data_IF_901875719091
#
_entry.id   IF_901875719091
#
_cell.length_a   1.000
_cell.length_b   1.000
_cell.length_c   1.000
_cell.angle_alpha   90.00
_cell.angle_beta   90.00
_cell.angle_gamma   90.00
#
_symmetry.space_group_name_H-M   'P 1'
#
loop_
_entity.id
_entity.type
_entity.pdbx_description
1 polymer ?
#
# COMPACT_ATOMS: atom_id res chain seq x y z
N UNK A 1 -9.25 23.77 8.60
CA UNK A 1 -8.22 25.19 8.41
C UNK A 1 -8.86 25.21 6.94
N UNK A 2 -8.97 26.73 6.76
CA UNK A 2 -8.99 27.35 5.49
C UNK A 2 -8.28 26.87 4.45
N UNK A 3 -8.86 26.41 2.75
CA UNK A 3 -8.08 26.53 1.60
C UNK A 3 -7.33 27.21 1.60
N UNK A 4 -5.93 26.99 1.13
CA UNK A 4 -5.01 28.10 0.61
C UNK A 4 -4.28 27.59 -0.72
N UNK A 5 -3.81 28.39 -1.48
CA UNK A 5 -3.21 28.07 -3.01
C UNK A 5 -1.69 28.90 -2.60
N UNK A 6 -0.40 28.26 -3.06
CA UNK A 6 0.54 28.49 -3.45
C UNK A 6 0.75 28.51 -4.65
N UNK A 7 1.16 29.70 -5.40
CA UNK A 7 2.17 30.28 -6.80
C UNK A 7 3.56 30.27 -6.94
N UNK A 8 3.91 29.52 -7.47
CA UNK A 8 5.77 29.88 -7.77
C UNK A 8 5.65 29.60 -9.39
N UNK A 9 6.52 31.17 -9.52
CA UNK A 9 6.62 30.96 -11.06
C UNK A 9 8.09 31.00 -11.22
N UNK A 10 8.57 30.07 -11.98
CA UNK A 10 9.89 29.78 -11.99
C UNK A 10 10.45 30.05 -13.55
N UNK A 11 11.81 30.07 -13.24
CA UNK A 11 12.52 30.30 -14.71
C UNK A 11 13.42 29.53 -15.39
N UNK A 12 13.81 29.12 -16.44
CA UNK A 12 14.61 27.91 -17.03
C UNK A 12 15.96 27.73 -15.71
N UNK A 13 14.97 26.60 -15.12
CA UNK A 13 16.09 26.13 -14.16
C UNK A 13 17.29 25.06 -14.17
N UNK A 14 16.81 24.63 -15.33
CA UNK A 14 17.68 23.32 -15.90
C UNK A 14 19.08 23.53 -17.13
N UNK A 15 18.55 24.85 -17.27
CA UNK A 15 19.62 25.64 -18.10
C UNK A 15 19.67 24.81 -19.55
N UNK A 16 18.39 24.59 -20.24
CA UNK A 16 18.23 24.19 -21.42
C UNK A 16 17.68 24.58 -22.44
N UNK A 17 17.41 25.74 -21.79
CA UNK A 17 17.17 27.33 -23.06
C UNK A 17 15.41 27.55 -23.28
N UNK A 18 14.81 26.63 -22.39
CA UNK A 18 13.19 26.31 -22.20
C UNK A 18 12.82 26.53 -20.74
N UNK A 19 11.60 27.32 -20.93
CA UNK A 19 10.61 27.14 -19.30
C UNK A 19 9.74 26.41 -19.55
N UNK A 20 9.37 25.25 -18.82
CA UNK A 20 8.63 23.94 -19.03
C UNK A 20 7.99 23.27 -17.52
N UNK A 21 7.70 22.64 -17.70
CA UNK A 21 6.82 21.16 -16.87
C UNK A 21 8.49 20.97 -15.73
N UNK A 22 9.66 20.74 -16.44
CA UNK A 22 10.75 20.33 -15.34
C UNK A 22 11.34 21.36 -14.77
N UNK A 23 11.14 22.61 -14.87
CA UNK A 23 11.46 23.88 -14.25
C UNK A 23 10.43 23.70 -12.92
N UNK A 24 8.97 23.64 -13.38
CA UNK A 24 8.25 23.50 -12.63
C UNK A 24 8.47 22.53 -11.16
N UNK A 25 8.93 21.72 -12.08
CA UNK A 25 8.95 20.27 -10.89
C UNK A 25 10.21 20.31 -10.36
N UNK A 26 11.23 20.94 -10.68
CA UNK A 26 12.34 21.44 -9.69
C UNK A 26 12.45 22.19 -8.40
N UNK A 27 11.17 22.97 -9.17
CA UNK A 27 11.01 24.18 -8.03
C UNK A 27 10.05 23.82 -7.30
N UNK A 28 8.80 23.06 -7.62
CA UNK A 28 8.45 22.53 -6.55
C UNK A 28 8.46 21.16 -5.39
N UNK A 29 10.12 20.43 -5.35
CA UNK A 29 10.85 19.81 -4.72
C UNK A 29 11.37 20.59 -3.49
N UNK A 30 11.24 21.50 -2.99
CA UNK A 30 11.53 22.64 -2.25
C UNK A 30 10.18 22.91 -1.49
N UNK A 31 8.98 22.60 -1.77
CA UNK A 31 7.77 22.82 -1.29
C UNK A 31 6.50 21.83 -0.92
N UNK A 32 7.20 20.79 -1.87
CA UNK A 32 6.39 19.28 -1.63
C UNK A 32 6.25 19.01 -0.76
N UNK A 33 4.85 17.86 -0.17
CA UNK A 33 4.54 17.73 1.10
C UNK A 33 6.05 16.08 0.97
N UNK A 34 6.38 15.94 2.29
CA UNK A 34 6.96 15.11 2.25
C UNK A 34 6.49 13.93 2.94
N UNK A 35 5.96 12.83 2.29
CA UNK A 35 5.43 11.84 3.04
C UNK A 35 6.12 11.12 4.65
N UNK A 36 5.15 10.68 5.44
CA UNK A 36 6.25 10.58 6.57
C UNK A 36 7.07 8.95 6.04
N UNK A 37 8.19 9.01 6.69
CA UNK A 37 9.27 8.08 6.55
C UNK A 37 9.25 7.77 4.99
N UNK A 38 9.28 8.76 3.97
CA UNK A 38 10.00 8.95 2.62
C UNK A 38 11.45 8.44 2.45
N UNK A 39 11.97 9.11 3.49
CA UNK A 39 13.85 8.91 3.28
C UNK A 39 13.59 7.35 3.30
N UNK A 40 13.54 6.83 4.07
CA UNK A 40 13.36 4.82 3.70
C UNK A 40 13.24 4.72 2.51
N UNK A 41 12.65 5.01 1.58
CA UNK A 41 12.41 4.63 0.15
C UNK A 41 13.56 4.34 -0.55
N UNK A 42 14.15 5.52 -0.64
CA UNK A 42 15.19 5.38 -1.69
C UNK A 42 16.52 4.10 -1.41
N UNK A 43 16.00 3.77 -0.36
CA UNK A 43 17.24 2.37 -0.07
C UNK A 43 16.48 1.03 0.04
N UNK A 44 15.22 1.07 -0.85
CA UNK A 44 14.27 -0.20 -1.22
C UNK A 44 14.53 -0.47 -2.37
N UNK A 45 15.21 -1.42 -2.92
CA UNK A 45 15.39 -1.77 -4.28
C UNK A 45 14.91 -3.32 -4.71
N UNK A 46 14.85 -4.45 -3.62
CA UNK A 46 13.33 -5.29 -4.01
C UNK A 46 11.89 -5.23 -3.33
N UNK A 47 11.62 -5.26 -3.73
CA UNK A 47 9.70 -5.70 -3.12
C UNK A 47 9.26 -7.40 -3.56
N UNK A 48 8.27 -7.87 -2.21
CA UNK A 48 7.76 -8.84 -2.69
C UNK A 48 6.47 -8.99 -2.01
N UNK A 49 5.81 -9.77 -2.49
CA UNK A 49 4.58 -9.54 -1.92
C UNK A 49 4.22 -11.20 -1.59
N UNK A 50 3.97 -11.29 0.23
CA UNK A 50 3.44 -12.46 0.56
C UNK A 50 2.54 -12.41 0.96
N UNK A 51 1.91 -13.69 0.38
CA UNK A 51 0.50 -13.91 -0.11
C UNK A 51 0.11 -15.31 0.45
N UNK A 52 -1.44 -14.99 1.07
CA UNK A 52 -1.88 -16.12 1.87
C UNK A 52 -3.39 -16.20 1.06
N UNK A 53 -3.91 -17.04 1.25
CA UNK A 53 -5.55 -17.59 0.24
C UNK A 53 -5.91 -18.32 0.97
N UNK A 54 -7.55 -18.31 1.80
CA UNK A 54 -8.09 -19.10 1.84
C UNK A 54 -7.95 -19.86 2.98
N UNK A 55 -7.27 -19.89 4.32
CA UNK A 55 -6.84 -20.47 5.33
C UNK A 55 -5.25 -21.43 4.72
N UNK A 56 -4.72 -21.11 3.73
CA UNK A 56 -3.72 -21.86 3.03
C UNK A 56 -2.10 -21.14 3.71
N UNK A 57 -1.51 -21.86 4.33
CA UNK A 57 0.09 -20.94 4.94
C UNK A 57 0.89 -21.30 3.64
N UNK A 58 0.77 -20.70 2.85
CA UNK A 58 1.57 -20.46 1.79
C UNK A 58 2.69 -19.84 1.67
N UNK A 59 2.62 -18.67 3.01
CA UNK A 59 3.83 -18.08 3.22
C UNK A 59 3.07 -17.42 4.86
N UNK A 60 3.85 -18.68 5.54
CA UNK A 60 3.70 -18.35 7.28
C UNK A 60 5.24 -17.54 7.28
N UNK A 61 4.54 -16.80 8.20
CA UNK A 61 5.79 -16.00 8.70
C UNK A 61 7.40 -16.08 8.94
N UNK A 62 7.28 -17.07 9.41
CA UNK A 62 8.84 -17.81 9.24
C UNK A 62 9.59 -18.05 7.66
N UNK A 63 8.87 -18.82 6.93
CA UNK A 63 9.15 -19.08 5.65
C UNK A 63 9.03 -17.62 5.12
N UNK A 64 8.61 -16.84 5.34
CA UNK A 64 8.61 -15.01 4.49
C UNK A 64 10.10 -14.97 5.30
N UNK A 65 10.39 -14.86 6.41
CA UNK A 65 11.64 -14.56 6.85
C UNK A 65 12.84 -15.25 5.94
N UNK A 66 12.55 -16.80 5.32
CA UNK A 66 13.60 -17.29 4.42
C UNK A 66 13.76 -16.85 3.45
N UNK A 67 12.98 -16.16 2.83
CA UNK A 67 12.79 -15.59 1.89
C UNK A 67 13.30 -13.83 2.12
N UNK A 68 13.10 -13.27 2.75
CA UNK A 68 14.26 -12.04 3.11
C UNK A 68 15.73 -12.36 3.26
N UNK A 69 15.59 -13.39 3.80
CA UNK A 69 17.45 -13.76 3.96
C UNK A 69 17.84 -14.38 2.56
N UNK A 70 17.23 -15.02 1.94
CA UNK A 70 17.67 -15.38 0.48
C UNK A 70 18.14 -14.04 -0.80
N UNK A 71 16.76 -13.04 -0.40
CA UNK A 71 17.02 -11.75 -1.36
C UNK A 71 18.08 -10.95 -0.74
N UNK A 72 18.16 -10.94 0.54
CA UNK A 72 19.22 -9.87 1.33
C UNK A 72 20.86 -10.60 0.60
N UNK A 73 20.64 -12.32 0.20
CA UNK A 73 22.00 -12.82 -0.08
C UNK A 73 22.46 -12.42 -1.46
N UNK A 74 20.94 -12.41 -2.51
CA UNK A 74 20.77 -12.44 -4.05
C UNK A 74 21.20 -10.91 -4.40
N UNK A 75 20.92 -10.23 -3.72
CA UNK A 75 21.46 -8.65 -3.87
C UNK A 75 22.48 -7.82 -3.26
N UNK A 76 23.48 -8.81 -2.31
CA UNK A 76 24.41 -8.55 -1.11
C UNK A 76 24.11 -7.46 -0.67
N UNK A 77 22.73 -7.74 0.30
CA UNK A 77 22.48 -6.47 1.15
C UNK A 77 21.50 -5.20 0.95
N UNK A 78 20.94 -5.32 -0.11
CA UNK A 78 20.21 -4.38 -0.58
C UNK A 78 18.63 -4.36 -0.11
N UNK A 79 18.25 -3.33 0.46
CA UNK A 79 17.09 -3.20 1.19
C UNK A 79 16.05 -3.48 0.00
N UNK A 80 15.11 -4.14 0.94
CA UNK A 80 13.95 -4.60 0.55
C UNK A 80 12.65 -4.65 1.24
N UNK A 81 11.63 -4.11 0.71
CA UNK A 81 10.04 -4.02 1.20
C UNK A 81 9.26 -5.43 1.02
N UNK A 82 8.35 -5.70 1.72
CA UNK A 82 7.60 -6.88 2.28
C UNK A 82 6.66 -6.46 2.20
N UNK A 83 5.33 -6.44 1.69
CA UNK A 83 4.20 -6.55 1.87
C UNK A 83 3.83 -7.95 2.44
N UNK A 84 3.03 -8.08 3.27
CA UNK A 84 2.42 -9.42 3.47
C UNK A 84 0.78 -8.85 3.79
N UNK A 85 0.24 -9.55 2.43
CA UNK A 85 -0.76 -9.37 2.22
C UNK A 85 -0.86 -11.14 2.20
N UNK A 86 -2.38 -10.26 3.36
CA UNK A 86 -3.18 -11.49 3.83
C UNK A 86 -2.87 -12.01 4.90
N UNK A 87 -2.43 -11.18 5.79
CA UNK A 87 -1.57 -11.60 7.18
C UNK A 87 -2.32 -11.76 8.22
N UNK A 88 -3.52 -11.71 8.21
CA UNK A 88 -4.35 -11.91 9.21
C UNK A 88 -5.81 -12.75 8.97
N UNK A 89 -6.75 -13.10 10.19
CA UNK A 89 -7.78 -13.51 9.88
C UNK A 89 -7.49 -15.14 9.01
N UNK A 90 -8.40 -15.59 7.77
CA UNK A 90 -8.34 -16.82 7.22
C UNK A 90 -7.40 -16.41 5.73
N UNK A 91 -6.67 -15.25 5.65
CA UNK A 91 -5.57 -14.67 4.64
C UNK A 91 -6.35 -13.65 3.96
N UNK A 92 -6.56 -13.90 2.98
CA UNK A 92 -6.47 -12.84 1.27
C UNK A 92 -8.13 -12.51 1.28
N UNK A 93 -8.62 -11.16 1.55
CA UNK A 93 -10.02 -10.66 1.96
C UNK A 93 -10.64 -11.34 2.34
N UNK A 94 -10.42 -11.71 3.98
CA UNK A 94 -11.22 -12.41 5.25
C UNK A 94 -11.14 -11.26 6.31
N UNK A 95 -11.74 -11.48 6.98
CA UNK A 95 -12.23 -10.63 8.22
C UNK A 95 -11.73 -9.07 8.28
N UNK A 96 -12.07 -8.34 7.42
CA UNK A 96 -11.79 -7.06 7.15
C UNK A 96 -12.33 -6.51 8.23
N UNK A 97 -11.61 -5.36 8.36
CA UNK A 97 -11.62 -4.41 9.60
C UNK A 97 -11.10 -5.34 11.05
N UNK A 98 -11.09 -6.83 11.34
CA UNK A 98 -10.05 -7.33 12.12
C UNK A 98 -8.58 -6.83 12.08
N UNK A 99 -7.95 -5.89 12.34
CA UNK A 99 -6.86 -5.60 11.93
C UNK A 99 -5.85 -6.40 13.07
N UNK A 100 -6.15 -6.46 14.09
CA UNK A 100 -5.19 -7.33 14.97
C UNK A 100 -5.58 -8.52 15.36
N UNK A 101 -6.52 -9.54 13.82
CA UNK A 101 -6.62 -10.54 14.25
C UNK A 101 -5.60 -11.29 13.46
N UNK A 102 -4.53 -11.92 13.59
CA UNK A 102 -3.27 -12.24 13.57
C UNK A 102 -3.32 -13.86 12.71
N UNK A 103 -3.20 -13.87 11.43
CA UNK A 103 -3.28 -15.29 11.37
C UNK A 103 -2.70 -16.53 11.74
N UNK A 104 -3.42 -17.47 12.45
CA UNK A 104 -3.03 -18.62 13.51
C UNK A 104 -2.26 -19.24 12.66
N UNK A 105 -2.87 -19.89 11.43
CA UNK A 105 -1.95 -20.90 10.60
C UNK A 105 -0.96 -20.58 9.66
N UNK A 106 -0.34 -19.20 9.56
CA UNK A 106 0.68 -18.47 9.63
C UNK A 106 2.18 -18.20 10.60
N UNK A 107 1.40 -18.93 12.00
CA UNK A 107 2.37 -18.58 12.69
C UNK A 107 1.45 -17.33 13.65
N UNK A 108 0.76 -17.21 13.38
CA UNK A 108 0.18 -16.02 15.08
C UNK A 108 1.10 -15.21 15.38
N UNK A 109 0.41 -14.39 16.09
CA UNK A 109 1.27 -12.92 16.41
C UNK A 109 2.76 -12.91 17.02
N UNK A 110 3.02 -14.60 17.62
CA UNK A 110 4.31 -14.66 18.43
C UNK A 110 5.15 -14.85 16.98
N UNK A 111 5.04 -15.67 15.53
CA UNK A 111 5.94 -15.67 14.97
C UNK A 111 6.15 -14.59 13.63
N UNK A 112 5.03 -13.63 14.00
CA UNK A 112 5.04 -12.38 12.82
C UNK A 112 6.13 -11.30 14.00
N UNK A 113 5.97 -11.20 14.80
CA UNK A 113 6.59 -10.73 15.82
C UNK A 113 8.57 -10.63 15.49
N UNK A 114 8.37 -12.32 16.16
CA UNK A 114 10.02 -12.58 15.41
C UNK A 114 10.11 -12.21 14.00
N UNK A 115 9.23 -12.25 13.17
CA UNK A 115 9.89 -11.80 11.65
C UNK A 115 10.30 -10.70 11.57
N UNK A 116 9.34 -9.53 12.44
CA UNK A 116 9.56 -8.33 12.70
C UNK A 116 10.80 -8.45 13.01
N UNK A 117 11.34 -8.17 14.39
CA UNK A 117 12.14 -8.36 14.63
C UNK A 117 13.46 -8.51 13.91
N UNK A 118 13.28 -10.20 13.72
CA UNK A 118 14.63 -10.96 12.72
C UNK A 118 15.01 -10.08 11.19
N UNK A 119 13.59 -9.85 10.66
CA UNK A 119 13.97 -9.25 9.57
C UNK A 119 14.84 -7.69 9.13
N UNK A 120 14.97 -6.76 10.73
CA UNK A 120 15.25 -6.15 10.26
C UNK A 120 16.83 -5.78 10.41
N UNK A 121 17.80 -7.53 10.35
CA UNK A 121 19.32 -7.60 10.09
C UNK A 121 19.56 -7.66 8.72
N UNK A 122 18.71 -7.89 7.81
CA UNK A 122 18.29 -8.13 5.96
C UNK A 122 17.44 -6.92 5.89
N UNK A 123 17.88 -5.85 6.21
CA UNK A 123 17.37 -4.38 5.53
C UNK A 123 15.79 -4.86 4.71
N UNK A 124 15.20 -5.20 5.77
CA UNK A 124 13.60 -5.50 5.04
C UNK A 124 12.81 -4.36 5.66
N UNK A 125 12.03 -3.53 4.97
CA UNK A 125 11.03 -2.65 5.50
C UNK A 125 9.77 -3.94 5.37
N UNK A 126 8.95 -3.82 6.34
CA UNK A 126 7.48 -5.07 6.27
C UNK A 126 6.63 -4.29 6.56
N UNK A 127 5.32 -4.47 5.70
CA UNK A 127 4.10 -4.11 5.74
C UNK A 127 2.71 -4.86 5.89
N UNK A 128 2.00 -4.74 6.11
CA UNK A 128 0.25 -5.30 5.77
C UNK A 128 -0.38 -4.23 4.74
N UNK A 129 -1.01 -5.42 4.51
CA UNK A 129 -2.03 -5.10 3.58
C UNK A 129 -3.49 -5.32 4.10
N UNK A 130 -4.29 -3.94 4.59
CA UNK A 130 -5.55 -4.02 4.72
C UNK A 130 -6.34 -3.75 3.67
N UNK A 131 -7.92 -3.66 4.25
CA UNK A 131 -8.52 -3.07 3.51
C UNK A 131 -9.10 -2.41 4.75
N UNK A 132 -9.75 -1.07 4.36
CA UNK A 132 -10.84 0.06 5.10
C UNK A 132 -11.65 0.88 4.36
N UNK A 133 -12.71 -0.18 3.36
CA UNK A 133 -13.67 0.36 2.62
C UNK A 133 -14.22 -0.84 2.61
N UNK A 134 -13.98 -2.01 3.01
CA UNK A 134 -14.92 -3.11 3.40
C UNK A 134 -15.11 -3.76 4.14
N UNK A 135 -16.06 -4.56 4.89
CA UNK A 135 -16.42 -5.48 6.27
C UNK A 135 -17.11 -6.85 5.56
N UNK A 136 -16.64 -7.71 6.39
CA UNK A 136 -17.33 -9.31 6.46
C UNK A 136 -17.99 -9.51 7.18
N UNK A 137 -19.14 -10.77 7.53
CA UNK A 137 -20.11 -10.75 8.68
C UNK A 137 -18.99 -11.47 9.32
N UNK A 138 -18.10 -12.13 9.19
CA UNK A 138 -17.35 -12.76 10.23
C UNK A 138 -15.68 -11.48 11.13
N UNK A 139 -16.42 -10.29 10.79
CA UNK A 139 -15.50 -9.57 11.16
C UNK A 139 -16.42 -8.95 12.53
N UNK A 140 -15.24 -8.77 13.46
CA UNK A 140 -16.07 -8.50 15.40
C UNK A 140 -16.77 -7.39 15.53
N UNK A 141 -16.24 -6.09 13.85
CA UNK A 141 -16.88 -5.31 13.94
C UNK A 141 -17.90 -4.56 12.47
N UNK A 142 -18.14 -6.22 12.28
CA UNK A 142 -19.54 -5.97 11.38
C UNK A 142 -20.68 -5.78 12.31
N UNK A 143 -21.20 -4.58 11.86
CA UNK A 143 -22.72 -3.72 12.19
C UNK A 143 -23.31 -3.27 11.22
N UNK A 144 -24.80 -3.29 11.47
CA UNK A 144 -25.64 -2.63 10.41
C UNK A 144 -24.98 -1.38 10.08
N UNK A 145 -25.01 0.11 10.86
CA UNK A 145 -24.33 0.50 10.69
C UNK A 145 -23.06 1.51 10.28
N UNK A 146 -22.40 0.43 9.97
CA UNK A 146 -21.07 0.88 8.85
C UNK A 146 -21.30 0.55 8.22
N UNK A 147 -22.48 -0.62 7.45
CA UNK A 147 -22.44 -0.94 6.24
C UNK A 147 -23.18 0.32 5.06
N UNK A 148 -22.44 0.17 4.22
CA UNK A 148 -23.46 1.55 3.28
C UNK A 148 -24.18 0.89 2.04
N UNK A 149 -25.71 1.46 2.36
CA UNK A 149 -26.75 0.98 1.18
C UNK A 149 -26.81 2.14 0.18
N UNK A 150 -27.15 1.40 -1.12
CA UNK A 150 -27.80 1.99 -2.25
C UNK A 150 -28.85 2.83 -2.11
N UNK A 151 -29.32 3.75 -2.86
CA UNK A 151 -31.05 3.95 -2.85
C UNK A 151 -32.08 3.42 -2.67
N UNK A 152 -32.17 2.08 -3.41
CA UNK A 152 -33.05 1.18 -2.96
C UNK A 152 -32.71 0.25 -1.17
N UNK A 153 -32.04 0.50 -0.90
CA UNK A 153 -31.63 -0.01 0.47
C UNK A 153 -31.18 -1.16 1.02
N UNK A 154 -30.36 -1.63 -0.42
CA UNK A 154 -29.66 -2.61 -0.60
C UNK A 154 -28.33 -2.12 -0.12
N UNK A 155 -27.48 -3.82 0.25
CA UNK A 155 -26.41 -3.39 0.57
C UNK A 155 -25.22 -3.15 -0.75
N UNK A 156 -24.63 -2.16 -0.65
CA UNK A 156 -23.88 -1.91 -1.31
C UNK A 156 -22.55 -3.42 -1.17
N UNK A 157 -22.57 -3.84 -2.58
CA UNK A 157 -21.58 -5.28 -2.27
C UNK A 157 -20.50 -4.74 -3.00
N UNK A 158 -19.15 -5.62 -2.01
CA UNK A 158 -17.90 -5.12 -2.59
C UNK A 158 -17.66 -5.81 -3.00
N UNK A 159 -15.99 -6.26 -3.54
CA UNK A 159 -15.03 -7.39 -3.83
C UNK A 159 -15.56 -9.06 -3.04
N UNK A 160 -15.49 -9.58 -4.01
CA UNK A 160 -15.98 -11.30 -3.32
C UNK A 160 -14.61 -12.30 -4.33
N UNK A 161 -14.28 -12.78 -2.82
CA UNK A 161 -12.94 -13.67 -3.15
C UNK A 161 -13.21 -15.08 -2.41
N UNK A 162 -13.64 -15.47 -1.46
CA UNK A 162 -13.18 -16.14 -0.34
C UNK A 162 -15.04 -15.77 0.60
N UNK A 163 -15.43 -15.18 0.74
CA UNK A 163 -16.72 -14.53 1.28
C UNK A 163 -17.26 -13.07 0.65
N UNK A 164 -18.10 -12.76 0.40
CA UNK A 164 -19.07 -11.71 -0.15
C UNK A 164 -18.41 -10.06 0.54
N UNK A 165 -18.04 -9.18 0.52
CA UNK A 165 -17.59 -7.97 0.96
C UNK A 165 -18.62 -7.12 0.50
N UNK A 166 -18.63 -6.06 2.18
CA UNK A 166 -19.83 -5.24 1.79
C UNK A 166 -19.24 -3.89 2.21
N UNK A 167 -19.46 -3.06 0.88
CA UNK A 167 -18.98 -1.77 1.28
C UNK A 167 -19.21 -1.02 2.54
N UNK A 168 -18.81 -0.33 3.40
CA UNK A 168 -18.76 0.65 4.62
C UNK A 168 -18.61 2.02 4.49
N UNK A 169 -19.68 2.74 5.29
CA UNK A 169 -19.51 3.96 5.24
C UNK A 169 -18.41 4.41 5.64
N UNK A 170 -17.33 5.15 4.58
CA UNK A 170 -16.35 5.00 5.60
C UNK A 170 -16.34 6.72 6.51
N UNK A 171 -17.25 7.32 6.09
CA UNK A 171 -17.50 8.55 7.43
C UNK A 171 -17.82 8.22 8.33
N UNK A 172 -18.61 7.41 8.21
CA UNK A 172 -19.44 6.66 9.83
C UNK A 172 -18.37 5.73 10.27
N UNK A 173 -17.32 5.27 9.63
CA UNK A 173 -16.39 4.62 10.82
C UNK A 173 -15.14 5.31 11.34
N UNK A 174 -14.72 6.48 10.72
CA UNK A 174 -14.28 7.40 10.92
C UNK A 174 -14.18 7.95 12.81
N UNK A 175 -16.06 7.98 12.38
CA UNK A 175 -16.85 8.51 13.82
C UNK A 175 -16.52 7.59 14.84
N UNK A 176 -16.59 6.28 14.27
CA UNK A 176 -17.19 5.32 15.04
C UNK A 176 -15.95 3.99 15.69
N UNK A 177 -14.92 4.59 15.35
CA UNK A 177 -14.11 3.57 15.94
C UNK A 177 -12.68 3.28 14.84
N UNK A 178 -12.66 3.43 13.81
CA UNK A 178 -11.52 3.38 13.20
C UNK A 178 -10.00 3.61 13.79
N UNK A 179 -9.86 4.38 14.11
CA UNK A 179 -8.52 5.10 15.00
C UNK A 179 -8.36 3.47 16.09
N UNK A 180 -9.79 3.23 17.26
CA UNK A 180 -8.75 2.19 17.68
C UNK A 180 -8.24 0.99 17.29
N UNK A 181 -9.11 0.34 15.97
CA UNK A 181 -8.56 -0.37 15.19
C UNK A 181 -7.41 -0.34 14.96
N UNK A 182 -6.95 0.51 14.39
CA UNK A 182 -5.28 1.03 14.25
C UNK A 182 -4.51 1.04 15.74
N UNK A 183 -4.94 1.23 16.92
CA UNK A 183 -4.18 1.09 17.74
C UNK A 183 -4.25 -0.26 18.58
N UNK A 184 -5.23 -0.97 18.13
CA UNK A 184 -5.26 -2.12 18.96
C UNK A 184 -4.39 -3.48 18.13
N UNK A 185 -4.49 -2.77 16.34
CA UNK A 185 -3.38 -3.41 15.81
C UNK A 185 -2.00 -3.36 16.35
N UNK A 186 -1.42 -1.60 16.71
CA UNK A 186 -0.28 -1.33 17.04
C UNK A 186 0.03 -1.97 18.46
N UNK A 187 -1.29 -2.51 19.49
CA UNK A 187 -0.50 -3.01 20.61
C UNK A 187 -0.80 -4.36 20.53
N UNK A 188 -0.94 -4.95 19.56
CA UNK A 188 -0.85 -6.43 19.28
C UNK A 188 0.65 -6.42 18.54
N UNK A 189 1.17 -5.56 17.85
CA UNK A 189 2.14 -5.96 17.12
C UNK A 189 3.56 -5.63 17.68
N UNK A 190 3.44 -4.16 18.52
CA UNK A 190 4.40 -3.49 19.52
C UNK A 190 5.25 -2.88 18.11
N UNK A 191 6.17 -2.72 18.32
CA UNK A 191 7.05 -2.01 17.11
C UNK A 191 7.84 -2.89 15.88
N UNK A 192 8.09 -2.07 14.99
CA UNK A 192 8.86 -2.46 13.62
C UNK A 192 8.37 -2.87 13.06
N UNK A 193 7.03 -2.46 12.82
CA UNK A 193 6.16 -2.67 11.41
C UNK A 193 6.55 -1.47 10.85
N UNK A 194 6.79 -1.71 9.38
CA UNK A 194 7.29 -0.40 8.95
C UNK A 194 5.69 0.51 8.26
N UNK A 195 5.12 -0.17 7.09
CA UNK A 195 4.15 0.70 6.57
C UNK A 195 3.10 -0.22 6.41
N UNK A 196 1.71 0.39 6.51
CA UNK A 196 0.43 0.05 6.13
C UNK A 196 -0.19 0.30 4.39
N UNK A 197 0.08 -0.77 3.81
CA UNK A 197 -1.00 -0.92 2.39
C UNK A 197 -2.33 -0.84 2.80
N UNK A 198 -2.98 -0.21 2.14
CA UNK A 198 -4.60 0.26 2.09
C UNK A 198 -5.29 -0.38 0.73
N UNK A 199 -5.75 -1.44 0.73
CA UNK A 199 -6.35 -1.84 -0.96
C UNK A 199 -7.64 -1.07 -0.70
N UNK A 200 -7.73 -1.36 -2.12
CA UNK A 200 -9.70 -0.74 -2.92
C UNK A 200 -10.54 0.65 -2.24
N UNK A 201 -9.48 1.70 -1.66
CA UNK A 201 -9.02 2.99 -1.00
C UNK A 201 -9.14 3.77 -2.44
N UNK A 202 -10.23 4.70 -1.88
CA UNK A 202 -10.55 5.97 -2.90
C UNK A 202 -11.30 5.46 -4.74
N UNK A 203 -11.92 4.22 -4.18
CA UNK A 203 -12.43 3.87 -5.61
C UNK A 203 -14.29 4.30 -5.10
N UNK A 204 -14.30 4.90 -4.46
CA UNK A 204 -15.33 6.06 -4.05
C UNK A 204 -16.88 4.95 -3.62
N UNK A 205 -16.52 3.85 -3.61
CA UNK A 205 -17.77 2.98 -3.30
C UNK A 205 -18.03 2.80 -1.98
N UNK A 206 -17.22 3.29 -1.30
CA UNK A 206 -17.69 3.71 0.62
C UNK A 206 -17.55 5.13 0.71
N UNK A 207 -17.63 5.66 -0.22
CA UNK A 207 -17.35 7.45 -0.19
C UNK A 207 -15.87 7.84 0.66
N UNK A 208 -15.11 7.00 -0.15
CA UNK A 208 -13.50 7.58 0.70
C UNK A 208 -13.18 8.02 -0.78
N UNK A 209 -13.78 8.45 -1.75
CA UNK A 209 -13.07 8.97 -3.25
C UNK A 209 -12.16 10.50 -2.88
N UNK A 210 -12.62 11.00 -1.91
CA UNK A 210 -12.01 12.56 -1.25
C UNK A 210 -10.87 12.28 -1.14
N UNK A 211 -9.73 13.70 -1.60
CA UNK A 211 -8.81 13.62 -0.70
C UNK A 211 -8.48 13.88 1.14
N UNK A 212 -9.51 14.67 1.01
CA UNK A 212 -9.74 14.73 2.38
C UNK A 212 -9.86 13.35 3.57
N UNK A 213 -10.72 12.42 2.77
CA UNK A 213 -11.13 11.26 3.19
C UNK A 213 -9.27 10.64 3.24
N UNK A 214 -8.59 10.39 2.44
CA UNK A 214 -7.37 9.61 2.30
C UNK A 214 -6.59 10.49 3.10
N UNK A 215 -6.17 12.05 3.43
CA UNK A 215 -5.51 12.37 3.88
C UNK A 215 -5.87 12.15 5.37
N UNK A 216 -6.87 12.21 5.71
CA UNK A 216 -7.28 11.70 7.56
C UNK A 216 -6.85 10.10 7.63
N UNK A 217 -6.87 9.37 6.91
CA UNK A 217 -6.76 7.79 6.99
C UNK A 217 -4.63 7.97 7.02
N UNK A 218 -4.35 8.39 6.31
CA UNK A 218 -3.16 8.55 6.28
C UNK A 218 -2.45 9.06 7.60
N UNK A 219 -3.46 10.44 8.42
CA UNK A 219 -2.56 10.75 9.55
C UNK A 219 -2.93 9.60 10.60
N UNK A 220 -3.97 9.07 10.70
CA UNK A 220 -4.28 7.94 11.54
C UNK A 220 -3.36 6.88 11.52
N UNK A 221 -3.00 6.28 10.11
CA UNK A 221 -2.09 5.24 9.88
C UNK A 221 -0.41 5.74 10.72
N UNK A 222 -0.54 7.21 10.29
CA UNK A 222 1.14 8.16 10.60
C UNK A 222 1.14 7.80 11.83
N UNK A 223 0.19 8.58 12.61
CA UNK A 223 0.23 8.46 14.55
C UNK A 223 0.59 7.21 15.15
N UNK A 224 0.61 6.08 14.31
CA UNK A 224 0.96 5.29 14.72
C UNK A 224 2.71 4.41 14.70
N UNK A 225 3.29 5.56 14.04
CA UNK A 225 4.53 5.41 13.50
C UNK A 225 4.69 4.89 11.97
N UNK A 226 3.66 4.33 11.47
CA UNK A 226 3.42 3.35 10.14
C UNK A 226 3.86 4.40 9.13
N UNK A 227 4.31 4.17 7.94
CA UNK A 227 4.56 4.61 6.67
C UNK A 227 2.87 4.66 6.02
N UNK A 228 2.15 5.12 5.35
CA UNK A 228 0.81 5.34 4.15
C UNK A 228 1.58 4.25 3.26
N UNK A 229 0.66 3.53 2.61
CA UNK A 229 0.70 2.82 0.79
C UNK A 229 -0.74 2.54 1.00
N UNK A 230 -0.70 2.74 -0.58
CA UNK A 230 -2.05 2.71 -1.18
C UNK A 230 -1.98 1.73 -2.65
N UNK A 231 -3.42 1.25 -3.15
CA UNK A 231 -3.55 0.71 -3.68
C UNK A 231 -3.82 1.75 -4.88
N UNK A 232 -4.48 2.70 -5.26
CA UNK A 232 -4.97 3.50 -5.95
C UNK A 232 -4.06 4.75 -5.75
N UNK A 233 -3.61 5.54 -7.39
CA UNK A 233 -2.59 6.35 -7.73
C UNK A 233 -3.19 7.39 -6.73
N UNK A 234 -4.87 8.18 -7.09
CA UNK A 234 -4.95 9.32 -6.87
C UNK A 234 -4.89 9.69 -5.60
N UNK A 235 -5.59 9.71 -4.92
CA UNK A 235 -5.81 10.57 -3.53
C UNK A 235 -4.95 10.33 -2.79
N UNK A 236 -4.14 9.43 -2.50
CA UNK A 236 -3.12 9.30 -1.91
C UNK A 236 -1.78 9.08 -2.06
N UNK A 237 -1.49 10.14 -3.17
CA UNK A 237 -0.10 10.30 -3.90
C UNK A 237 0.44 11.38 -2.91
N UNK A 238 -0.53 12.18 -1.89
CA UNK A 238 -0.10 13.12 -1.43
C UNK A 238 0.95 12.68 -0.23
N UNK A 239 0.05 11.82 0.25
CA UNK A 239 0.40 11.33 1.76
C UNK A 239 1.14 10.13 1.77
N UNK A 240 0.96 9.45 0.49
CA UNK A 240 1.56 7.77 0.63
C UNK A 240 3.11 7.32 0.13
N UNK A 241 3.65 7.15 0.56
CA UNK A 241 5.57 7.08 0.22
C UNK A 241 5.49 5.36 -0.67
N UNK A 242 3.74 4.77 -1.08
CA UNK A 242 3.79 3.48 -1.80
C UNK A 242 2.94 3.54 -2.79
N UNK A 243 2.83 3.39 -3.86
CA UNK A 243 1.80 3.11 -4.82
C UNK A 243 1.81 1.54 -5.30
N UNK A 244 0.98 0.93 -5.40
CA UNK A 244 0.52 -0.51 -5.99
C UNK A 244 0.82 -0.58 -7.60
N UNK A 245 -0.21 0.49 -7.93
CA UNK A 245 -1.08 0.48 -9.29
C UNK A 245 -0.31 1.34 -9.69
N UNK A 246 0.72 2.70 -9.17
CA UNK A 246 1.68 3.57 -9.88
C UNK A 246 2.36 3.28 -10.98
N UNK A 247 2.75 2.05 -11.29
CA UNK A 247 3.66 1.38 -12.29
C UNK A 247 2.61 1.13 -13.58
N UNK A 248 1.50 0.63 -12.88
CA UNK A 248 0.49 0.03 -14.07
C UNK A 248 -0.15 0.66 -15.08
N UNK A 249 0.38 1.19 -16.12
CA UNK A 249 0.08 1.78 -17.25
C UNK A 249 -1.78 1.57 -17.95
N UNK A 250 -1.86 -0.22 -17.76
CA UNK A 250 -3.18 -0.55 -18.75
C UNK A 250 -4.01 -1.13 -17.46
N UNK A 251 -3.33 -1.74 -16.14
CA UNK A 251 -4.22 -2.09 -15.26
C UNK A 251 -5.85 -1.46 -14.91
N UNK A 252 -6.82 -2.06 -15.69
CA UNK A 252 -8.47 -1.47 -15.34
C UNK A 252 -8.93 -0.46 -16.79
N UNK A 253 -7.73 -0.21 -17.63
CA UNK A 253 -7.90 0.42 -18.55
C UNK A 253 -7.97 1.89 -18.09
N UNK A 254 -7.24 2.43 -16.99
CA UNK A 254 -7.03 3.63 -16.38
C UNK A 254 -5.78 4.33 -17.01
N UNK A 255 -6.05 5.71 -18.00
CA UNK A 255 -4.81 6.21 -18.31
C UNK A 255 -3.97 7.35 -17.25
N UNK A 256 -4.62 7.62 -16.38
CA UNK A 256 -4.02 8.22 -15.13
C UNK A 256 -3.15 7.73 -14.13
N UNK A 257 -3.34 6.88 -14.16
CA UNK A 257 -1.90 5.50 -13.27
C UNK A 257 -0.73 5.40 -13.77
N UNK A 258 -0.22 5.28 -13.11
CA UNK A 258 1.12 5.68 -12.80
C UNK A 258 2.20 6.05 -13.23
N UNK A 259 3.19 5.83 -14.04
CA UNK A 259 3.81 7.07 -15.36
C UNK A 259 3.07 7.75 -16.21
N UNK A 260 2.03 7.55 -16.27
CA UNK A 260 0.62 8.76 -17.06
C UNK A 260 0.26 9.80 -16.16
N UNK A 261 0.14 9.09 -14.90
CA UNK A 261 -0.34 10.34 -13.86
C UNK A 261 0.57 11.32 -14.02
N UNK A 262 -0.25 12.89 -14.37
CA UNK A 262 0.79 13.93 -14.71
C UNK A 262 0.83 14.15 -13.22
N UNK A 263 0.57 14.34 -11.61
CA UNK A 263 1.42 14.09 -10.54
C UNK A 263 2.48 13.50 -10.77
N UNK A 264 3.10 11.89 -11.15
CA UNK A 264 4.17 11.35 -11.16
C UNK A 264 5.57 12.05 -11.21
N UNK A 265 5.12 13.03 -12.56
CA UNK A 265 6.44 14.04 -12.90
C UNK A 265 6.73 14.78 -11.79
N UNK A 266 6.15 15.32 -10.76
CA UNK A 266 6.25 16.32 -9.91
C UNK A 266 7.38 15.16 -8.32
N UNK A 267 6.02 13.80 -8.10
CA UNK A 267 6.31 13.29 -6.70
C UNK A 267 7.25 11.86 -6.93
N UNK A 268 7.06 11.32 -7.80
CA UNK A 268 7.95 10.15 -8.46
C UNK A 268 9.06 10.07 -7.89
N UNK A 269 10.03 10.98 -6.99
CA UNK A 269 11.68 10.76 -7.07
C UNK A 269 11.44 10.47 -5.33
N UNK A 270 9.90 10.41 -4.43
CA UNK A 270 9.61 10.49 -3.09
C UNK A 270 9.37 9.38 -2.84
N UNK A 271 8.37 8.67 -3.60
CA UNK A 271 7.50 7.59 -3.55
C UNK A 271 7.93 6.28 -4.76
N UNK A 272 9.83 6.65 -4.46
CA UNK A 272 9.99 5.51 -5.56
C UNK A 272 10.09 4.54 -5.56
N UNK A 273 10.40 3.66 -4.60
CA UNK A 273 9.59 2.26 -4.23
C UNK A 273 8.35 2.05 -5.44
N UNK A 274 8.35 3.40 -6.14
CA UNK A 274 7.77 3.77 -8.00
C UNK A 274 8.92 2.58 -8.87
N UNK A 275 9.60 1.97 -7.60
CA UNK A 275 10.38 1.58 -8.69
C UNK A 275 9.35 0.08 -9.26
N UNK A 276 8.20 -0.23 -8.90
CA UNK A 276 6.94 -0.48 -9.72
C UNK A 276 6.73 0.33 -11.05
N UNK A 277 7.13 1.30 -10.92
CA UNK A 277 6.85 2.15 -12.46
C UNK A 277 7.77 1.57 -13.88
N UNK A 278 8.94 0.99 -13.11
CA UNK A 278 10.16 1.14 -13.90
C UNK A 278 10.29 0.12 -14.66
N UNK A 279 9.07 -0.68 -14.51
CA UNK A 279 8.99 -2.31 -15.16
C UNK A 279 8.03 -2.23 -15.77
N UNK A 280 8.76 -2.81 -17.09
CA UNK A 280 8.13 -1.98 -18.38
C UNK A 280 7.05 -3.15 -18.15
N UNK A 281 6.56 -4.16 -17.97
CA UNK A 281 5.29 -5.05 -18.79
C UNK A 281 4.28 -4.56 -17.74
N UNK A 282 4.52 -3.76 -16.83
CA UNK A 282 3.39 -3.32 -16.29
C UNK A 282 3.29 -1.55 -16.49
N UNK A 283 3.78 -1.62 -17.29
CA UNK A 283 3.69 0.36 -17.63
C UNK A 283 4.77 1.13 -17.24
N UNK A 284 5.93 0.27 -16.56
CA UNK A 284 7.43 1.35 -16.25
C UNK A 284 7.51 1.55 -17.01
N UNK A 285 8.64 2.31 -16.72
CA UNK A 285 9.92 3.00 -17.65
C UNK A 285 10.84 1.71 -18.06
N UNK A 286 10.77 1.42 -19.08
CA UNK A 286 11.81 0.68 -20.03
C UNK A 286 12.86 0.82 -19.59
N UNK A 287 13.63 2.05 -19.15
CA UNK A 287 15.11 2.25 -19.17
C UNK A 287 15.85 1.72 -18.08
N UNK A 288 14.98 1.93 -16.92
CA UNK A 288 15.36 1.76 -15.55
C UNK A 288 14.78 0.32 -15.13
N UNK A 289 15.17 -0.89 -15.37
CA UNK A 289 14.32 -2.28 -14.70
C UNK A 289 15.02 -1.96 -13.38
N UNK A 290 13.88 -2.22 -12.08
CA UNK A 290 14.83 -2.47 -10.85
C UNK A 290 14.54 -3.83 -10.48
N UNK A 291 15.31 -4.57 -9.52
CA UNK A 291 15.22 -5.68 -9.12
C UNK A 291 13.30 -5.76 -8.79
N UNK A 292 12.92 -4.98 -8.07
CA UNK A 292 11.42 -4.60 -7.69
C UNK A 292 10.55 -4.85 -9.00
N UNK A 293 11.59 -4.41 -10.26
CA UNK A 293 10.47 -4.50 -11.41
C UNK A 293 9.45 -5.39 -11.87
N UNK A 294 10.26 -6.23 -11.63
CA UNK A 294 9.92 -7.83 -11.81
C UNK A 294 8.60 -7.78 -11.17
N UNK A 295 7.41 -8.21 -11.28
CA UNK A 295 6.61 -8.20 -10.72
C UNK A 295 6.32 -8.98 -9.62
N UNK A 296 6.03 -8.87 -8.31
CA UNK A 296 6.04 -9.99 -7.38
C UNK A 296 5.06 -10.91 -7.32
N UNK A 297 3.92 -10.60 -8.27
CA UNK A 297 3.20 -11.84 -8.69
C UNK A 297 4.16 -12.64 -9.45
N UNK A 298 4.80 -11.96 -10.36
CA UNK A 298 5.52 -13.29 -10.77
C UNK A 298 6.30 -14.13 -10.20
N UNK A 299 6.83 -13.65 -9.08
CA UNK A 299 7.64 -14.47 -8.00
C UNK A 299 7.05 -15.07 -7.01
N UNK A 300 5.53 -14.37 -6.74
CA UNK A 300 4.97 -15.55 -5.85
C UNK A 300 3.55 -16.41 -6.36
N UNK A 301 3.86 -16.78 -8.04
CA UNK A 301 3.06 -17.11 -8.73
C UNK A 301 1.54 -16.92 -8.47
N UNK A 302 1.01 -15.67 -8.17
CA UNK A 302 0.59 -15.00 -7.90
C UNK A 302 -0.67 -14.65 -9.36
N UNK A 303 -1.65 -14.99 -9.02
CA UNK A 303 -2.69 -15.50 -10.65
C UNK A 303 -2.38 -16.63 -11.17
N UNK A 304 -2.23 -17.63 -10.40
CA UNK A 304 -1.75 -18.78 -11.06
C UNK A 304 -0.26 -19.15 -12.42
N UNK A 305 0.62 -18.00 -11.51
CA UNK A 305 1.79 -18.36 -12.39
C UNK A 305 2.43 -19.10 -11.66
N UNK A 306 2.25 -20.63 -12.20
CA UNK A 306 3.09 -21.61 -11.38
C UNK A 306 4.50 -21.93 -12.07
N UNK A 307 4.20 -21.19 -13.02
CA UNK A 307 5.73 -22.02 -14.12
C UNK A 307 6.89 -20.74 -13.58
N UNK A 308 6.65 -19.76 -12.85
CA UNK A 308 7.84 -19.22 -12.34
C UNK A 308 8.71 -19.91 -11.35
N UNK A 309 9.78 -20.18 -11.78
CA UNK A 309 11.39 -20.65 -10.50
C UNK A 309 11.83 -20.16 -10.08
N UNK A 310 11.93 -18.43 -10.48
CA UNK A 310 13.00 -17.73 -10.15
C UNK A 310 13.17 -17.44 -9.19
#
# INVERSE_FOLDING_TARGET
ELPSAKVVITEDSNADNKVDWQDGAIAYRSIMNNPQGWEKVKNITAYRIAMNFGSQAQNPFLMTLDGIKKINLHTDGLGQGILLKCYGSEGHDSGHLNYADIGKRIGGTEDFKALIEKAKKYGAHLGIHVNASETYPESKYFNENILRKNADGSYSYGWNWLDQGINIDAAYDLAHGRLARWEELKKELGEGLDFIYVDVWGNGQSGDNGAWATHVLAKEINKQGWRFAIEWGHGGEYDSTFHHWAADLTYGGYTNKGINSAITRFIRNHQKDAWVGDYRSYGGAANYPLLGGYSMKDFEGWQGRSDYNG
#
